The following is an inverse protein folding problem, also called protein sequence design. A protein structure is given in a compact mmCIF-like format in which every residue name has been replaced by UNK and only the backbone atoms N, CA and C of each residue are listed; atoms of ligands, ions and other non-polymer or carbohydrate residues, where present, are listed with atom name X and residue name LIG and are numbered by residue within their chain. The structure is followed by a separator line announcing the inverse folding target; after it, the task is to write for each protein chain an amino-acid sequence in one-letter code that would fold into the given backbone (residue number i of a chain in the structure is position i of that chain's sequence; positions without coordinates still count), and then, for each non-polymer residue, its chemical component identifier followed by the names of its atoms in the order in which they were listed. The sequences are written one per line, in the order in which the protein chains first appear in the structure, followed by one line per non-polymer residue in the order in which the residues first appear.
data_IF_926545069298
#
_entry.id   IF_926545069298
#
_cell.length_a   1.000
_cell.length_b   1.000
_cell.length_c   1.000
_cell.angle_alpha   90.00
_cell.angle_beta   90.00
_cell.angle_gamma   90.00
#
_symmetry.space_group_name_H-M   'P 1'
#
loop_
_entity.id
_entity.type
_entity.pdbx_description
1 polymer ?
#
# COMPACT_ATOMS: atom_id res chain seq x y z
N UNK A 1 27.76 0.32 -3.47
CA UNK A 1 26.36 0.42 -3.27
C UNK A 1 26.00 -1.26 -2.82
N UNK A 2 26.34 -1.78 -3.82
CA UNK A 2 26.09 -3.09 -3.73
C UNK A 2 26.84 -4.09 -2.68
N UNK A 3 27.63 -3.66 -2.40
CA UNK A 3 28.63 -4.40 -1.82
C UNK A 3 28.08 -4.07 -0.11
N UNK A 4 27.23 -2.86 0.09
CA UNK A 4 27.07 -2.72 1.31
C UNK A 4 25.85 -3.42 1.86
N UNK A 5 25.12 -3.62 1.30
CA UNK A 5 23.56 -4.27 1.33
C UNK A 5 24.00 -5.27 2.06
N UNK A 6 24.76 -6.62 1.80
CA UNK A 6 25.41 -7.80 2.10
C UNK A 6 26.44 -7.35 3.42
N UNK A 7 26.60 -6.47 3.84
CA UNK A 7 27.94 -6.23 4.78
C UNK A 7 27.14 -6.63 6.23
N UNK A 8 25.88 -7.07 6.58
CA UNK A 8 25.42 -7.36 7.89
C UNK A 8 24.03 -8.26 7.70
N UNK A 9 23.98 -9.43 7.89
CA UNK A 9 22.44 -9.67 8.43
C UNK A 9 21.16 -8.84 8.34
N UNK A 10 21.64 -7.37 8.91
CA UNK A 10 20.32 -6.34 9.21
C UNK A 10 20.10 -5.60 7.72
N UNK A 11 21.65 -5.34 7.30
CA UNK A 11 21.11 -4.98 5.72
C UNK A 11 20.56 -5.52 4.66
N UNK A 12 20.95 -7.14 4.55
CA UNK A 12 20.51 -7.64 4.07
C UNK A 12 19.23 -8.06 4.02
N UNK A 13 18.66 -7.76 4.95
CA UNK A 13 17.31 -8.47 5.48
C UNK A 13 16.21 -7.04 5.10
N UNK A 14 16.87 -6.09 5.13
CA UNK A 14 16.30 -4.78 4.70
C UNK A 14 16.52 -4.62 3.02
N UNK A 15 17.57 -5.08 2.49
CA UNK A 15 17.61 -5.44 0.65
C UNK A 15 16.69 -5.89 0.56
N UNK A 16 16.39 -7.34 1.18
CA UNK A 16 15.67 -8.13 0.50
C UNK A 16 13.91 -7.79 0.39
N UNK A 17 13.58 -7.44 1.75
CA UNK A 17 12.23 -6.37 1.76
C UNK A 17 11.94 -5.52 0.49
N UNK A 18 13.24 -5.13 0.52
CA UNK A 18 13.23 -3.41 -1.06
C UNK A 18 12.57 -4.13 -2.28
N UNK A 19 13.78 -5.31 -2.43
CA UNK A 19 13.68 -5.94 -3.88
C UNK A 19 11.94 -6.96 -3.97
N UNK A 20 11.78 -7.39 -2.90
CA UNK A 20 10.54 -9.01 -2.76
C UNK A 20 9.41 -7.59 -2.98
N UNK A 21 9.08 -6.55 -2.37
CA UNK A 21 8.24 -5.50 -2.39
C UNK A 21 8.41 -4.40 -3.58
N UNK A 22 8.98 -4.50 -4.24
CA UNK A 22 9.06 -3.66 -5.38
C UNK A 22 8.68 -3.72 -6.92
N UNK A 23 7.67 -3.02 -7.14
CA UNK A 23 6.46 -3.36 -8.50
C UNK A 23 7.49 -2.97 -9.64
N UNK A 24 8.04 -2.20 -9.92
CA UNK A 24 8.48 -1.69 -11.00
C UNK A 24 10.44 -2.27 -11.06
N UNK A 25 10.44 -2.47 -12.69
CA UNK A 25 11.69 -2.78 -12.84
C UNK A 25 13.01 -1.10 -12.86
N UNK A 26 13.97 -1.89 -12.10
CA UNK A 26 14.75 -0.84 -11.70
C UNK A 26 16.16 -1.56 -11.68
N UNK A 27 17.17 -0.53 -12.66
CA UNK A 27 18.92 -1.02 -12.77
C UNK A 27 19.34 -1.69 -11.64
N UNK A 28 19.40 -1.29 -10.40
CA UNK A 28 19.76 -2.03 -9.32
C UNK A 28 19.08 -3.36 -8.43
N UNK A 29 17.98 -3.25 -8.95
CA UNK A 29 17.53 -4.32 -8.24
C UNK A 29 17.38 -5.76 -8.86
N UNK A 30 17.76 -6.81 -7.87
CA UNK A 30 17.81 -8.29 -8.57
C UNK A 30 16.30 -8.71 -9.62
N UNK A 31 15.20 -7.82 -8.53
CA UNK A 31 13.58 -8.38 -9.55
C UNK A 31 12.75 -7.12 -9.60
N UNK A 32 11.81 -7.46 -9.67
CA UNK A 32 10.51 -6.90 -9.18
C UNK A 32 9.12 -7.66 -9.50
N UNK A 33 8.17 -7.26 -8.97
CA UNK A 33 7.37 -8.17 -9.17
C UNK A 33 5.88 -7.14 -9.57
N UNK A 34 5.62 -6.86 -10.76
CA UNK A 34 4.33 -6.07 -11.52
C UNK A 34 3.11 -6.33 -10.83
N UNK A 35 3.20 -7.57 -10.09
CA UNK A 35 1.39 -7.55 -9.60
C UNK A 35 0.99 -6.71 -8.35
N UNK A 36 2.03 -6.30 -7.85
CA UNK A 36 2.21 -5.46 -6.54
C UNK A 36 1.72 -3.95 -6.98
N UNK A 37 1.60 -3.96 -8.36
CA UNK A 37 1.20 -2.16 -8.61
C UNK A 37 -0.28 -2.52 -8.65
N UNK A 38 -0.53 -1.99 -7.56
CA UNK A 38 -2.28 -2.41 -7.31
C UNK A 38 -3.12 -0.35 -8.00
N UNK A 39 -3.71 -0.62 -8.88
CA UNK A 39 -4.37 0.51 -9.53
C UNK A 39 -4.81 1.18 -8.72
N UNK A 40 -4.70 2.23 -8.59
CA UNK A 40 -5.49 3.62 -7.96
C UNK A 40 -6.56 4.27 -8.94
N UNK A 41 -6.40 4.46 -10.26
CA UNK A 41 -6.43 5.41 -11.56
C UNK A 41 -7.42 4.22 -12.68
N UNK A 42 -8.72 5.35 -12.65
CA UNK A 42 -9.68 4.41 -14.25
C UNK A 42 -10.01 3.64 -14.33
N UNK A 43 -10.61 3.11 -12.77
CA UNK A 43 -11.57 2.19 -12.75
C UNK A 43 -12.79 2.38 -14.03
N UNK A 44 -13.54 1.63 -14.62
CA UNK A 44 -14.38 1.58 -15.41
C UNK A 44 -15.63 2.29 -14.85
N UNK A 45 -16.96 2.70 -15.72
CA UNK A 45 -17.86 3.05 -14.95
C UNK A 45 -19.02 2.15 -15.58
N UNK A 46 -18.80 1.71 -16.02
CA UNK A 46 -19.71 0.20 -16.66
C UNK A 46 -19.60 -0.78 -15.15
N UNK A 47 -20.73 -1.28 -14.77
CA UNK A 47 -20.61 -2.19 -13.43
C UNK A 47 -20.10 -3.76 -13.78
N UNK A 48 -20.33 -4.65 -15.30
CA UNK A 48 -19.78 -5.51 -15.46
C UNK A 48 -17.97 -5.11 -15.40
N UNK A 49 -17.38 -4.39 -16.27
CA UNK A 49 -16.11 -3.92 -16.60
C UNK A 49 -15.65 -3.35 -14.81
N UNK A 50 -16.27 -2.80 -13.94
CA UNK A 50 -15.42 -2.27 -12.84
C UNK A 50 -15.54 -3.63 -12.17
N UNK A 51 -16.50 -5.01 -12.26
CA UNK A 51 -15.83 -5.87 -11.08
C UNK A 51 -15.11 -6.62 -11.56
N UNK A 52 -15.05 -6.96 -13.38
CA UNK A 52 -13.68 -7.85 -13.78
C UNK A 52 -12.74 -7.01 -13.37
N UNK A 53 -12.52 -5.96 -13.39
CA UNK A 53 -11.05 -5.26 -13.21
C UNK A 53 -11.36 -4.94 -11.59
N UNK A 54 -12.08 -5.05 -10.64
CA UNK A 54 -12.00 -5.36 -9.08
C UNK A 54 -11.30 -6.44 -8.80
N UNK A 55 -12.27 -7.14 -9.12
CA UNK A 55 -11.61 -8.74 -8.95
C UNK A 55 -9.95 -9.30 -9.37
N UNK A 56 -9.42 -8.71 -11.01
CA UNK A 56 -7.89 -8.80 -10.67
C UNK A 56 -7.23 -7.79 -9.70
N UNK A 57 -7.59 -6.52 -9.57
CA UNK A 57 -6.51 -6.02 -8.17
C UNK A 57 -6.98 -6.38 -6.60
N UNK A 58 -8.04 -7.37 -6.46
CA UNK A 58 -8.39 -7.93 -5.18
C UNK A 58 -7.25 -9.17 -5.04
N UNK A 59 -7.31 -9.60 -6.48
CA UNK A 59 -5.99 -11.13 -6.13
C UNK A 59 -4.27 -10.04 -6.01
N UNK A 60 -4.16 -9.46 -6.69
CA UNK A 60 -3.28 -8.27 -6.83
C UNK A 60 -2.91 -7.82 -5.06
N UNK A 61 -4.02 -7.14 -4.52
CA UNK A 61 -4.36 -6.48 -3.20
C UNK A 61 -3.62 -7.98 -2.28
N UNK A 62 -4.55 -8.96 -2.25
CA UNK A 62 -4.10 -10.30 -1.83
C UNK A 62 -2.67 -10.50 -1.70
N UNK A 63 -1.69 -10.71 -2.77
CA UNK A 63 -0.68 -11.40 -2.68
C UNK A 63 -0.16 -10.17 -1.99
N UNK A 64 0.08 -8.94 -2.24
CA UNK A 64 0.72 -7.73 -1.91
C UNK A 64 0.56 -7.81 0.21
N UNK A 65 -0.81 -8.19 0.26
CA UNK A 65 -0.66 -8.33 2.24
C UNK A 65 0.03 -9.02 2.39
N UNK A 66 0.04 -10.85 1.71
CA UNK A 66 0.87 -11.59 2.28
C UNK A 66 2.39 -11.63 1.85
N UNK A 67 3.15 -10.71 1.07
CA UNK A 67 4.28 -10.34 0.85
C UNK A 67 4.51 -9.54 2.25
N UNK A 68 3.84 -8.40 2.59
CA UNK A 68 3.94 -7.46 3.76
C UNK A 68 4.17 -7.88 4.60
N UNK A 69 3.08 -9.24 5.09
CA UNK A 69 3.31 -9.93 5.94
C UNK A 69 4.41 -10.65 6.17
N UNK A 70 5.36 -11.10 5.27
CA UNK A 70 6.08 -12.22 5.53
C UNK A 70 7.19 -11.03 5.52
N UNK A 71 7.51 -9.92 4.83
CA UNK A 71 8.77 -8.52 5.42
C UNK A 71 8.16 -8.54 6.75
N UNK A 72 7.30 -8.03 7.45
CA UNK A 72 6.88 -7.77 8.73
C UNK A 72 7.93 -8.81 9.94
N UNK A 73 7.37 -10.30 9.56
CA UNK A 73 8.78 -11.05 10.46
C UNK A 73 9.54 -11.08 9.95
N UNK A 74 10.26 -11.18 8.75
CA UNK A 74 11.25 -11.13 8.52
C UNK A 74 12.76 -9.68 9.19
N UNK A 75 11.84 -8.41 9.31
CA UNK A 75 11.68 -7.27 10.12
C UNK A 75 12.23 -7.47 11.26
N UNK A 76 11.02 -8.10 12.29
CA UNK A 76 10.95 -8.61 13.24
C UNK A 76 12.60 -9.07 13.93
N UNK A 77 12.56 -9.92 13.33
CA UNK A 77 14.11 -11.01 13.04
C UNK A 77 15.43 -10.63 13.64
N UNK A 78 15.15 -9.33 13.04
CA UNK A 78 16.38 -8.58 12.78
C UNK A 78 16.17 -6.91 13.68
N UNK A 79 15.50 -7.37 14.37
CA UNK A 79 15.27 -5.78 15.60
C UNK A 79 16.06 -5.33 16.29
N UNK A 80 16.53 -6.85 17.07
CA UNK A 80 17.54 -6.36 18.02
C UNK A 80 19.26 -5.85 17.30
N UNK A 81 19.38 -6.52 16.40
CA UNK A 81 20.88 -5.43 15.29
C UNK A 81 20.40 -4.69 15.15
N UNK A 82 19.31 -3.98 14.86
CA UNK A 82 19.05 -2.15 14.66
C UNK A 82 19.96 -1.50 15.87
N UNK A 83 20.61 -1.80 17.02
CA UNK A 83 21.01 -1.01 17.88
C UNK A 83 22.28 -0.95 18.01
N UNK A 84 22.60 -2.18 17.46
CA UNK A 84 23.99 -2.30 16.68
C UNK A 84 24.88 -2.10 15.14
N UNK A 85 23.91 -1.22 14.47
CA UNK A 85 23.72 -1.21 13.39
C UNK A 85 24.71 0.86 13.49
N UNK A 86 25.82 0.54 12.66
CA UNK A 86 26.63 1.99 13.16
C UNK A 86 26.35 3.03 12.03
N UNK A 87 25.14 2.51 11.04
CA UNK A 87 24.77 3.40 10.15
C UNK A 87 23.91 4.32 10.41
N UNK A 88 23.31 5.50 10.38
CA UNK A 88 22.07 6.03 10.89
C UNK A 88 21.39 6.08 9.30
N UNK A 89 21.59 6.11 8.28
CA UNK A 89 20.84 5.49 6.99
C UNK A 89 20.15 4.38 6.99
N UNK A 90 21.11 3.19 7.77
CA UNK A 90 20.70 2.01 7.64
C UNK A 90 19.54 1.75 8.53
N UNK A 91 19.77 2.27 9.76
CA UNK A 91 18.87 2.32 10.98
C UNK A 91 17.55 2.91 10.53
N UNK A 92 17.47 4.38 9.64
CA UNK A 92 16.68 5.04 9.57
C UNK A 92 15.60 4.51 8.14
N UNK A 93 16.22 3.40 7.34
CA UNK A 93 15.66 2.71 6.84
C UNK A 93 14.77 1.75 6.61
N UNK A 94 15.49 1.13 8.05
CA UNK A 94 14.63 0.21 8.80
C UNK A 94 13.18 0.49 9.50
N UNK A 95 13.52 1.72 10.55
CA UNK A 95 12.57 2.18 11.22
C UNK A 95 11.43 2.40 10.03
N UNK A 96 11.56 3.24 8.69
CA UNK A 96 10.64 3.34 8.14
C UNK A 96 10.13 2.60 7.02
N UNK A 97 11.13 1.41 6.54
CA UNK A 97 10.22 0.34 5.80
C UNK A 97 9.09 -0.66 6.73
N UNK A 98 9.66 -0.76 7.91
CA UNK A 98 9.25 -1.35 9.15
C UNK A 98 7.86 -0.67 9.42
N UNK A 99 7.54 0.49 9.86
CA UNK A 99 6.28 0.96 9.68
C UNK A 99 5.80 1.54 8.58
N UNK A 100 6.74 1.33 7.13
CA UNK A 100 5.94 1.25 5.80
C UNK A 100 4.46 -0.38 5.67
N UNK A 101 5.74 -1.02 5.97
CA UNK A 101 5.11 -2.57 5.84
C UNK A 101 3.55 -2.71 6.27
N UNK A 102 3.89 -2.11 7.98
CA UNK A 102 2.51 -2.24 8.76
C UNK A 102 1.24 -1.51 8.42
N UNK A 103 1.91 0.21 7.58
CA UNK A 103 0.74 0.62 7.35
C UNK A 103 0.11 0.50 6.25
N UNK A 104 1.09 -0.56 4.71
CA UNK A 104 0.78 -1.11 3.78
C UNK A 104 -0.57 -2.23 3.80
N UNK A 105 -0.42 -2.71 4.73
CA UNK A 105 -1.06 -3.97 5.41
C UNK A 105 -2.68 -3.63 5.67
N UNK A 106 -2.79 -2.43 6.42
CA UNK A 106 -3.93 -1.43 6.76
C UNK A 106 -4.08 -1.10 5.74
N UNK A 107 -3.49 -0.68 4.74
CA UNK A 107 -4.44 0.33 3.63
C UNK A 107 -4.66 -0.70 2.30
N UNK A 108 -4.17 -1.83 2.39
CA UNK A 108 -4.20 -2.60 1.50
C UNK A 108 -6.35 -3.52 1.96
N UNK A 109 -6.11 -3.65 3.27
CA UNK A 109 -7.77 -3.91 3.93
C UNK A 109 -8.48 -2.89 3.55
N UNK A 110 -8.11 -1.91 3.68
CA UNK A 110 -9.23 -0.52 3.53
C UNK A 110 -9.92 -0.46 2.09
N UNK A 111 -8.43 -0.83 1.54
CA UNK A 111 -8.55 -0.83 -0.36
C UNK A 111 -9.83 -1.78 -0.55
N UNK A 112 -9.08 -3.13 0.38
CA UNK A 112 -10.46 -4.14 -0.39
C UNK A 112 -11.89 -4.21 0.35
N UNK A 113 -12.21 -3.63 1.39
CA UNK A 113 -13.37 -2.76 1.63
C UNK A 113 -13.76 -1.79 1.00
N UNK A 114 -13.52 -0.47 0.32
CA UNK A 114 -13.53 0.22 -0.28
C UNK A 114 -14.00 -0.42 -2.23
N UNK A 115 -13.35 -1.80 -2.26
CA UNK A 115 -13.53 -2.70 -3.64
C UNK A 115 -15.06 -3.45 -3.31
N UNK A 116 -15.10 -3.68 -2.39
CA UNK A 116 -16.75 -4.17 -2.13
C UNK A 116 -17.24 -3.42 -1.73
N UNK A 117 -17.24 -2.73 -1.32
CA UNK A 117 -18.51 -1.47 -0.77
C UNK A 117 -19.00 -1.01 -2.19
N UNK A 118 -18.03 -0.69 -3.27
CA UNK A 118 -18.43 -0.15 -4.40
C UNK A 118 -18.90 -1.21 -5.76
N UNK A 119 -18.39 -1.95 -5.57
CA UNK A 119 -18.73 -3.32 -6.25
C UNK A 119 -20.78 -3.91 -6.47
N UNK A 120 -20.94 -3.54 -4.94
CA UNK A 120 -22.05 -4.42 -4.20
C UNK A 120 -22.89 -2.86 -4.31
N UNK A 121 -22.49 -1.47 -4.29
CA UNK A 121 -23.82 -0.68 -4.32
C UNK A 121 -23.50 0.43 -5.41
N UNK A 122 -22.39 0.07 -6.00
CA UNK A 122 -22.16 0.91 -7.48
C UNK A 122 -22.97 2.01 -7.77
N UNK A 123 -22.62 3.50 -7.36
CA UNK A 123 -23.35 5.01 -7.41
C UNK A 123 -23.25 5.04 -8.25
N UNK A 124 -24.36 5.77 -8.72
CA UNK A 124 -24.07 6.47 -10.18
C UNK A 124 -22.94 7.65 -9.91
N UNK A 125 -22.56 8.44 -11.11
CA UNK A 125 -21.82 10.15 -10.80
C UNK A 125 -22.77 10.59 -11.03
N UNK A 126 -22.36 11.26 -9.63
CA UNK A 126 -22.98 13.02 -9.32
C UNK A 126 -22.33 13.67 -10.62
N UNK A 127 -21.20 13.90 -10.58
CA UNK A 127 -20.81 14.80 -11.97
C UNK A 127 -21.18 15.32 -13.46
N UNK A 128 -21.12 15.52 -14.04
CA UNK A 128 -21.76 15.06 -15.53
C UNK A 128 -20.51 15.07 -16.88
N UNK A 129 -19.39 15.00 -16.21
CA UNK A 129 -18.43 14.58 -16.77
C UNK A 129 -17.36 13.28 -16.38
N UNK A 130 -18.04 13.03 -15.26
CA UNK A 130 -17.47 11.72 -14.94
C UNK A 130 -17.18 10.87 -15.79
N UNK A 131 -16.31 9.92 -16.11
CA UNK A 131 -16.44 8.94 -17.41
C UNK A 131 -15.37 7.70 -16.46
N UNK A 132 -14.90 7.74 -15.30
CA UNK A 132 -13.99 7.13 -14.83
C UNK A 132 -14.46 7.48 -12.97
N UNK A 133 -14.07 5.74 -12.42
CA UNK A 133 -13.51 6.02 -10.97
C UNK A 133 -11.83 6.15 -10.84
N UNK A 134 -12.10 6.61 -9.46
CA UNK A 134 -10.39 6.49 -9.04
C UNK A 134 -10.60 6.02 -7.55
N UNK A 135 -9.84 5.15 -6.87
CA UNK A 135 -9.56 4.86 -5.62
C UNK A 135 -8.69 5.72 -4.85
N UNK A 136 -9.16 6.47 -3.81
CA UNK A 136 -7.97 7.84 -3.10
C UNK A 136 -7.91 7.34 -1.79
N UNK A 137 -6.71 7.39 -1.38
CA UNK A 137 -6.57 7.82 -0.03
C UNK A 137 -7.03 8.22 0.62
N UNK A 138 -7.51 8.48 2.18
CA UNK A 138 -8.12 9.01 3.07
C UNK A 138 -7.96 8.96 4.60
N UNK A 139 -7.77 9.59 5.09
CA UNK A 139 -7.40 9.64 6.77
C UNK A 139 -9.34 8.79 7.26
N UNK A 140 -10.16 8.71 6.99
CA UNK A 140 -11.03 7.89 7.25
C UNK A 140 -11.36 6.75 6.95
N UNK A 141 -11.36 5.93 7.96
CA UNK A 141 -11.12 3.99 7.90
C UNK A 141 -13.03 3.85 7.47
N UNK A 142 -12.92 2.93 6.42
CA UNK A 142 -14.15 2.15 6.27
C UNK A 142 -14.30 0.97 7.51
N UNK A 143 -15.66 1.39 8.16
CA UNK A 143 -15.68 0.18 9.31
C UNK A 143 -17.01 -1.17 8.72
N UNK A 144 -16.17 -2.19 8.37
CA UNK A 144 -17.01 -2.92 7.55
C UNK A 144 -18.39 -3.34 8.68
N UNK A 145 -19.41 -3.94 7.87
CA UNK A 145 -20.72 -4.49 8.34
C UNK A 145 -20.53 -5.56 8.20
N UNK A 146 -21.31 -6.28 8.97
CA UNK A 146 -21.33 -8.06 9.22
C UNK A 146 -21.17 -8.65 7.95
N UNK A 147 -22.26 -8.59 6.91
CA UNK A 147 -22.20 -8.81 5.40
C UNK A 147 -20.87 -8.73 4.65
N UNK A 148 -20.03 -8.00 4.74
CA UNK A 148 -18.60 -7.60 3.90
C UNK A 148 -17.64 -8.17 5.12
N UNK A 149 -17.72 -7.89 6.41
CA UNK A 149 -17.15 -8.66 7.20
C UNK A 149 -16.69 -10.40 6.55
N UNK A 150 -18.05 -10.88 6.64
CA UNK A 150 -18.13 -12.08 6.08
C UNK A 150 -17.84 -13.05 4.67
N UNK A 151 -18.02 -11.81 3.45
CA UNK A 151 -17.51 -11.91 2.30
C UNK A 151 -16.03 -12.02 2.35
N UNK A 152 -15.17 -11.14 3.07
CA UNK A 152 -13.49 -10.75 3.10
C UNK A 152 -13.27 -12.15 4.10
N UNK A 153 -13.69 -12.16 4.69
CA UNK A 153 -13.36 -13.68 5.93
C UNK A 153 -13.41 -14.57 5.21
N UNK A 154 -14.32 -15.02 3.91
CA UNK A 154 -14.27 -15.85 2.76
C UNK A 154 -13.17 -16.18 2.41
N UNK A 155 -12.79 -14.32 1.22
CA UNK A 155 -11.87 -14.46 0.50
C UNK A 155 -11.07 -14.56 0.91
N UNK A 156 -10.44 -13.96 1.94
CA UNK A 156 -8.83 -13.77 2.74
C UNK A 156 -8.88 -15.12 3.68
N UNK A 157 -9.75 -15.98 3.51
CA UNK A 157 -9.20 -17.11 4.97
C UNK A 157 -9.22 -16.41 6.36
N UNK A 158 -9.61 -15.67 6.56
CA UNK A 158 -9.35 -14.39 8.01
C UNK A 158 -9.91 -15.51 8.85
N UNK A 159 -9.39 -15.89 9.77
CA UNK A 159 -9.72 -16.86 10.94
C UNK A 159 -9.95 -16.24 12.35
N UNK A 160 -10.07 -14.94 12.02
CA UNK A 160 -10.31 -14.19 13.41
C UNK A 160 -11.96 -13.60 13.65
N UNK A 161 -12.71 -13.36 14.38
CA UNK A 161 -14.07 -12.91 14.04
C UNK A 161 -14.23 -11.41 14.01
N UNK A 162 -15.24 -11.11 13.57
CA UNK A 162 -15.83 -9.28 13.55
C UNK A 162 -14.99 -8.09 14.00
N UNK A 163 -15.06 -8.75 15.86
CA UNK A 163 -14.60 -7.79 16.65
C UNK A 163 -13.19 -7.89 16.82
N UNK A 164 -13.01 -9.06 17.55
CA UNK A 164 -11.18 -9.13 17.31
C UNK A 164 -10.28 -8.92 16.14
N UNK A 165 -10.92 -8.78 14.48
CA UNK A 165 -10.26 -8.34 13.70
C UNK A 165 -10.26 -7.12 13.71
N UNK A 166 -11.49 -6.65 13.84
CA UNK A 166 -11.36 -4.78 14.08
C UNK A 166 -10.30 -4.35 14.88
N UNK A 167 -10.31 -4.97 16.06
CA UNK A 167 -9.21 -4.49 17.01
C UNK A 167 -8.02 -4.63 16.55
N UNK A 168 -7.55 -5.50 16.13
CA UNK A 168 -6.19 -5.84 15.08
C UNK A 168 -5.79 -4.58 14.07
N UNK A 169 -7.00 -4.19 13.23
CA UNK A 169 -7.09 -3.51 12.19
C UNK A 169 -6.55 -1.75 12.91
N UNK A 170 -7.07 -1.83 13.96
CA UNK A 170 -7.31 -0.66 15.00
C UNK A 170 -5.58 -0.67 15.65
N UNK A 171 -5.44 -1.48 15.86
CA UNK A 171 -4.08 -1.88 16.71
C UNK A 171 -2.74 -2.02 15.54
N UNK A 172 -2.96 -2.68 14.43
CA UNK A 172 -2.23 -1.97 13.45
C UNK A 172 -1.97 -0.66 12.95
N UNK A 173 -2.92 0.22 13.08
CA UNK A 173 -2.90 1.68 12.59
C UNK A 173 -2.08 2.40 13.68
N UNK A 174 -2.62 2.07 15.06
CA UNK A 174 -1.54 2.73 16.10
C UNK A 174 -0.30 2.35 16.21
N UNK A 175 0.33 1.27 16.10
CA UNK A 175 1.53 0.67 15.64
C UNK A 175 2.11 1.42 14.40
N UNK A 176 1.26 1.32 13.44
CA UNK A 176 2.32 1.97 12.23
C UNK A 176 2.38 3.58 12.82
N UNK A 177 1.35 4.27 13.42
CA UNK A 177 1.80 5.34 13.84
C UNK A 177 2.48 6.25 14.73
N UNK A 178 2.67 5.46 15.49
CA UNK A 178 3.72 5.21 16.67
C UNK A 178 4.54 4.99 15.98
N UNK A 179 5.19 4.11 15.14
CA UNK A 179 6.32 3.70 14.53
C UNK A 179 6.53 4.78 13.80
N UNK A 180 6.04 5.34 12.41
CA UNK A 180 5.97 6.83 11.91
C UNK A 180 6.81 7.74 13.05
N UNK A 181 6.06 8.22 13.94
CA UNK A 181 6.58 9.23 14.94
C UNK A 181 7.66 9.27 15.52
N UNK A 182 8.26 7.49 15.75
CA UNK A 182 9.48 7.12 16.08
C UNK A 182 10.32 7.40 15.29
N UNK A 183 10.68 7.28 13.56
CA UNK A 183 10.84 7.39 12.64
C UNK A 183 11.98 8.97 12.72
N UNK A 184 10.54 9.89 13.18
CA UNK A 184 10.80 11.56 12.97
C UNK A 184 11.21 11.82 14.19
N UNK A 185 11.23 11.25 15.20
CA UNK A 185 11.94 11.62 16.64
C UNK A 185 13.72 11.71 16.62
N UNK A 186 13.88 10.32 15.97
CA UNK A 186 15.30 9.33 16.09
C UNK A 186 15.67 10.28 14.65
N UNK A 187 15.35 10.26 13.43
CA UNK A 187 15.73 10.87 12.70
C UNK A 187 15.22 11.82 12.04
N UNK A 188 15.15 13.15 12.81
CA UNK A 188 14.84 14.65 12.51
C UNK A 188 15.81 15.01 11.12
N UNK A 189 14.69 16.15 10.71
CA UNK A 189 15.06 16.84 8.77
C UNK A 189 15.78 16.33 8.56
N UNK A 190 15.52 14.58 7.76
CA UNK A 190 15.77 13.92 6.64
C UNK A 190 14.72 13.76 6.15
N UNK A 191 15.12 12.87 4.76
CA UNK A 191 14.09 12.12 3.94
C UNK A 191 13.40 11.52 4.27
N UNK A 192 13.77 10.27 5.42
CA UNK A 192 12.78 9.31 6.62
C UNK A 192 11.86 10.28 7.03
N UNK A 193 12.34 11.40 7.82
CA UNK A 193 11.32 11.26 8.91
C UNK A 193 10.30 12.48 7.75
N UNK A 194 10.37 13.20 6.45
CA UNK A 194 9.62 13.72 5.99
C UNK A 194 8.98 12.34 5.17
N UNK A 195 9.35 11.64 4.48
CA UNK A 195 8.32 10.13 4.12
C UNK A 195 7.65 10.05 5.41
N UNK A 196 7.85 9.62 6.30
CA UNK A 196 7.33 9.16 8.04
C UNK A 196 6.04 10.45 8.36
N UNK A 197 6.03 11.20 7.34
CA UNK A 197 5.01 12.80 7.77
C UNK A 197 4.24 12.22 6.60
N UNK A 198 4.59 12.52 5.44
CA UNK A 198 4.03 12.20 4.04
C UNK A 198 3.55 11.29 4.11
N UNK A 199 3.35 9.77 4.85
CA UNK A 199 2.64 8.85 4.82
C UNK A 199 1.56 9.01 5.85
N UNK A 200 1.92 9.46 6.94
CA UNK A 200 0.75 9.69 7.84
C UNK A 200 -0.63 10.78 7.56
N UNK A 201 -0.08 11.72 6.83
CA UNK A 201 -1.21 12.75 6.10
C UNK A 201 -2.01 12.28 5.04
N UNK A 202 -1.35 11.14 4.33
CA UNK A 202 -1.97 10.39 3.59
C UNK A 202 -3.26 9.64 4.31
N UNK A 203 -3.22 9.44 5.54
CA UNK A 203 -3.89 8.16 6.38
C UNK A 203 -3.93 7.20 5.71
N UNK A 204 -4.83 6.21 6.47
CA UNK A 204 -5.21 4.75 6.06
C UNK A 204 -6.10 4.00 5.15
N UNK A 205 -7.59 4.95 5.33
CA UNK A 205 -8.73 4.95 4.88
C UNK A 205 -8.09 5.18 2.91
N UNK A 206 -9.27 4.12 2.19
CA UNK A 206 -9.77 3.93 1.08
C UNK A 206 -10.95 4.48 0.67
N UNK A 207 -11.12 5.62 -0.11
CA UNK A 207 -12.57 5.51 -0.92
C UNK A 207 -12.64 5.77 -2.62
N UNK A 208 -13.59 5.23 -3.33
CA UNK A 208 -13.74 5.64 -4.55
C UNK A 208 -14.50 7.23 -4.67
N UNK A 209 -13.90 8.13 -5.58
CA UNK A 209 -13.95 8.88 -6.01
C UNK A 209 -14.28 9.02 -7.62
N UNK A 210 -15.60 10.18 -7.76
CA UNK A 210 -15.09 10.10 -9.29
C UNK A 210 -13.97 10.80 -10.20
N UNK A 211 -14.05 10.16 -11.56
CA UNK A 211 -12.48 10.60 -12.40
C UNK A 211 -13.22 11.07 -13.81
N UNK A 212 -12.77 12.15 -14.19
CA UNK A 212 -12.71 12.13 -15.80
C UNK A 212 -11.29 12.15 -16.46
N UNK A 213 -11.39 11.46 -17.39
CA UNK A 213 -10.56 10.95 -17.98
C UNK A 213 -10.53 11.71 -19.39
N UNK A 214 -9.80 12.42 -19.87
CA UNK A 214 -10.08 12.91 -21.42
C UNK A 214 -9.92 12.21 -22.49
N UNK A 215 -10.31 11.46 -23.36
CA UNK A 215 -10.71 10.83 -24.49
C UNK A 215 -9.27 11.01 -25.66
N UNK A 216 -8.87 12.45 -25.89
CA UNK A 216 -7.56 12.55 -26.08
C UNK A 216 -6.18 12.34 -25.41
N UNK A 217 -6.03 11.77 -24.26
CA UNK A 217 -4.86 10.87 -23.71
C UNK A 217 -4.96 9.66 -24.48
N UNK A 218 -5.08 8.84 -25.15
CA UNK A 218 -5.29 7.68 -26.09
C UNK A 218 -4.88 8.24 -27.45
N UNK A 219 -4.79 9.90 -27.54
CA UNK A 219 -3.85 10.36 -29.52
C UNK A 219 -2.56 10.57 -28.73
N UNK A 220 -1.96 9.58 -29.22
CA UNK A 220 -0.03 10.04 -28.75
C UNK A 220 0.29 10.99 -30.76
N UNK A 221 -0.58 11.70 -30.68
CA UNK A 221 -0.43 12.49 -31.76
C UNK A 221 0.55 13.52 -31.71
N UNK A 222 1.39 13.48 -30.73
CA UNK A 222 2.27 15.12 -30.54
C UNK A 222 3.37 15.51 -30.92
N UNK A 223 3.14 15.78 -32.51
CA UNK A 223 4.11 16.11 -33.09
C UNK A 223 5.19 17.05 -32.68
N UNK A 224 6.28 16.16 -32.03
CA UNK A 224 7.48 17.36 -31.56
C UNK A 224 8.02 18.30 -32.71
N UNK A 225 8.48 19.47 -32.63
CA UNK A 225 9.09 20.06 -33.43
C UNK A 225 10.29 19.71 -33.83
N UNK A 226 10.93 19.81 -34.86
CA UNK A 226 11.97 19.11 -35.17
C UNK A 226 13.45 19.82 -34.61
N UNK A 227 14.59 19.16 -34.30
CA UNK A 227 15.26 19.96 -33.88
C UNK A 227 15.99 20.70 -34.36
#
# INVERSE_FOLDING_TARGET
YAGETKASKFRSTIWEVIWRLNPTEHEFLPSHNPQLNIREHWYPLANAEFRDQAAKDVVKAKLAMQLLSQAIVELEKVKDLRASEDSDRWRANYDLIYAQCIAYRVRLFQFLLAMDDHANNMPKPVKPKTNRWNVRRTPKMIVPDEGQFERLKQAFNIRMEREEYLAYVRDEEERATAMYLEVKENHPNTPWAERANYEMRQGFGMQFVEAFRDPNYDKLDIKLPKP
#
